data_IF_462973939719
#
_entry.id   IF_462973939719
#
_cell.length_a   1.000
_cell.length_b   1.000
_cell.length_c   1.000
_cell.angle_alpha   90.00
_cell.angle_beta   90.00
_cell.angle_gamma   90.00
#
_symmetry.space_group_name_H-M   'P 1'
#
loop_
_entity.id
_entity.type
_entity.pdbx_description
1 polymer ?
#
# COMPACT_ATOMS: atom_id res chain seq x y z
N UNK A 1 11.88 -8.74 9.61
CA UNK A 1 10.92 -7.82 9.19
C UNK A 1 9.55 -8.38 8.47
N UNK A 2 9.59 -8.93 7.36
CA UNK A 2 8.54 -9.69 7.07
C UNK A 2 7.57 -9.95 8.11
N UNK A 3 8.09 -10.87 9.02
CA UNK A 3 7.58 -11.72 10.15
C UNK A 3 6.38 -10.49 10.78
N UNK A 4 7.48 -9.16 11.02
CA UNK A 4 6.34 -8.27 12.23
C UNK A 4 5.74 -7.44 11.16
N UNK A 5 5.57 -7.13 10.02
CA UNK A 5 4.74 -6.54 8.58
C UNK A 5 3.59 -7.76 8.86
N UNK A 6 3.50 -9.05 8.71
CA UNK A 6 2.55 -9.77 9.40
C UNK A 6 1.80 -9.79 10.42
N UNK A 7 2.34 -9.80 12.02
CA UNK A 7 1.64 -9.78 13.12
C UNK A 7 1.27 -8.88 12.93
N UNK A 8 1.79 -7.58 12.77
CA UNK A 8 1.02 -6.26 12.68
C UNK A 8 -0.33 -6.28 12.20
N UNK A 9 -0.35 -6.85 10.72
CA UNK A 9 -1.25 -6.82 9.56
C UNK A 9 -2.48 -7.56 10.45
N UNK A 10 -2.28 -8.85 10.82
CA UNK A 10 -2.96 -9.94 11.77
C UNK A 10 -3.46 -9.21 13.26
N UNK A 11 -3.05 -9.22 13.82
CA UNK A 11 -3.22 -7.72 15.62
C UNK A 11 -4.40 -6.70 14.82
N UNK A 12 -4.09 -6.04 13.60
CA UNK A 12 -4.89 -5.05 13.01
C UNK A 12 -6.33 -5.10 12.09
N UNK A 13 -6.17 -6.39 11.76
CA UNK A 13 -7.16 -6.67 10.77
C UNK A 13 -8.64 -8.24 11.69
N UNK A 14 -7.68 -8.25 12.09
CA UNK A 14 -8.74 -9.43 12.54
C UNK A 14 -9.70 -10.12 11.46
N UNK A 15 -10.99 -9.78 11.97
CA UNK A 15 -11.92 -10.72 10.86
C UNK A 15 -12.18 -10.21 9.54
N UNK A 16 -11.39 -8.87 9.35
CA UNK A 16 -12.03 -7.76 8.23
C UNK A 16 -11.01 -7.61 7.24
N UNK A 17 -10.22 -8.55 7.27
CA UNK A 17 -9.03 -8.84 6.12
C UNK A 17 -8.28 -10.68 6.33
N UNK A 18 -8.12 -10.74 5.18
CA UNK A 18 -7.09 -11.98 4.85
C UNK A 18 -5.55 -11.63 4.97
N UNK A 19 -5.01 -12.02 5.46
CA UNK A 19 -3.73 -12.15 5.86
C UNK A 19 -2.73 -13.31 5.11
N UNK A 20 -2.54 -13.18 3.51
CA UNK A 20 -1.43 -14.24 2.88
C UNK A 20 -0.20 -13.55 2.61
N UNK A 21 0.50 -14.77 3.41
CA UNK A 21 1.76 -14.94 3.16
C UNK A 21 2.47 -16.00 1.77
N UNK A 22 2.91 -15.46 1.14
CA UNK A 22 3.85 -16.65 -0.18
C UNK A 22 4.91 -16.49 -0.15
N UNK A 23 5.94 -17.63 0.04
CA UNK A 23 7.40 -17.92 -0.24
C UNK A 23 7.62 -18.54 -1.16
N UNK A 24 7.67 -18.60 -2.59
CA UNK A 24 7.56 -18.87 -4.03
C UNK A 24 9.16 -20.26 -3.30
N UNK A 25 9.93 -19.72 -2.50
CA UNK A 25 10.80 -21.21 -2.39
C UNK A 25 12.37 -20.75 -2.64
N UNK A 26 13.10 -21.86 -2.17
CA UNK A 26 14.47 -21.99 -3.10
C UNK A 26 14.96 -22.30 -4.45
N UNK A 27 13.89 -21.76 -4.86
CA UNK A 27 14.63 -22.02 -6.22
C UNK A 27 15.07 -21.01 -6.91
N UNK A 28 15.13 -19.90 -6.05
CA UNK A 28 15.59 -18.36 -6.78
C UNK A 28 16.94 -18.16 -5.73
N UNK A 29 18.01 -17.77 -6.54
CA UNK A 29 18.74 -16.88 -5.76
C UNK A 29 19.02 -16.30 -4.64
N UNK A 30 17.75 -15.64 -4.82
CA UNK A 30 17.38 -14.49 -3.96
C UNK A 30 16.10 -14.55 -3.25
N UNK A 31 15.95 -13.84 -1.94
CA UNK A 31 14.93 -13.71 -1.26
C UNK A 31 13.75 -13.16 -1.95
N UNK A 32 12.78 -14.03 -2.32
CA UNK A 32 11.20 -13.94 -3.01
C UNK A 32 9.95 -13.88 -1.69
N UNK A 33 9.12 -12.75 -0.89
CA UNK A 33 8.52 -13.13 -0.10
C UNK A 33 7.72 -12.17 -0.45
N UNK A 34 6.26 -12.16 -0.40
CA UNK A 34 4.89 -11.75 -1.19
C UNK A 34 4.30 -11.86 0.22
N UNK A 35 3.88 -10.51 0.49
CA UNK A 35 2.57 -10.59 1.78
C UNK A 35 1.20 -9.39 1.19
N UNK A 36 0.80 -10.03 1.20
CA UNK A 36 -0.50 -9.66 1.06
C UNK A 36 -2.16 -9.14 1.92
N UNK A 37 -2.67 -7.99 2.44
CA UNK A 37 -3.48 -8.05 3.55
C UNK A 37 -4.57 -7.44 2.54
N UNK A 38 -6.03 -7.94 2.56
CA UNK A 38 -7.02 -7.97 1.27
C UNK A 38 -8.30 -7.91 2.02
N UNK A 39 -8.90 -6.80 2.18
CA UNK A 39 -9.69 -5.82 3.48
C UNK A 39 -11.23 -7.28 2.29
N UNK A 40 -12.07 -7.38 3.56
CA UNK A 40 -13.54 -7.74 3.40
C UNK A 40 -14.67 -6.69 2.77
N UNK A 41 -13.80 -5.31 3.19
CA UNK A 41 -14.31 -4.19 2.57
C UNK A 41 -14.40 -3.84 1.28
N UNK A 42 -14.85 -4.08 -0.02
CA UNK A 42 -15.14 -3.61 -1.21
C UNK A 42 -14.78 -2.35 -1.65
N UNK A 43 -14.93 -1.38 -0.26
CA UNK A 43 -14.65 0.35 -0.51
C UNK A 43 -13.23 0.59 -0.18
N UNK A 44 -12.68 -0.49 0.46
CA UNK A 44 -10.85 -0.49 1.24
C UNK A 44 -9.87 -0.75 0.43
N UNK A 45 -9.52 -0.61 0.49
CA UNK A 45 -7.83 -0.91 -0.42
C UNK A 45 -6.71 -1.87 0.00
N UNK A 46 -6.70 -2.99 -0.60
CA UNK A 46 -5.51 -4.25 -0.54
C UNK A 46 -3.97 -3.02 -0.01
N UNK A 47 -3.48 -4.00 0.99
CA UNK A 47 -2.04 -3.55 1.09
C UNK A 47 -1.44 -5.48 0.74
N UNK A 48 -0.26 -4.58 -0.05
CA UNK A 48 1.05 -5.17 -1.10
C UNK A 48 1.83 -5.38 -0.50
N UNK A 49 3.00 -6.26 -0.03
CA UNK A 49 4.13 -5.82 0.25
C UNK A 49 4.77 -7.14 -0.32
N UNK A 50 6.57 -7.00 -1.54
CA UNK A 50 7.53 -7.66 -1.83
C UNK A 50 8.58 -7.23 -1.51
N UNK A 51 8.37 -8.12 -1.08
CA UNK A 51 10.92 -8.33 -0.33
C UNK A 51 11.26 -9.15 -1.71
N UNK A 52 12.39 -8.88 -2.34
CA UNK A 52 13.06 -9.04 -3.07
C UNK A 52 14.72 -8.52 -2.56
N UNK A 53 15.55 -9.69 -1.96
CA UNK A 53 16.57 -9.66 -1.45
C UNK A 53 16.47 -8.55 -0.15
N UNK A 54 17.41 -7.39 -0.38
CA UNK A 54 17.37 -6.18 0.23
C UNK A 54 16.68 -5.29 -0.17
N UNK A 55 15.90 -5.51 -1.03
CA UNK A 55 15.13 -4.06 -1.57
C UNK A 55 13.60 -5.19 -0.66
N UNK A 56 12.51 -3.98 -0.14
CA UNK A 56 11.30 -3.78 0.16
C UNK A 56 10.33 -2.96 -0.75
N UNK A 57 9.32 -3.15 -1.27
CA UNK A 57 8.67 -2.60 -2.35
C UNK A 57 6.93 -2.98 -1.37
N UNK A 58 6.60 -1.99 -1.44
CA UNK A 58 4.68 -1.42 -0.86
C UNK A 58 3.89 -0.67 -1.92
N UNK A 59 2.92 -1.60 -2.00
CA UNK A 59 2.05 -1.22 -2.79
C UNK A 59 0.49 -1.13 -2.20
N UNK A 60 -0.09 0.44 -2.55
CA UNK A 60 -1.47 0.73 -2.08
C UNK A 60 -2.02 0.97 -3.11
N UNK A 61 -1.98 1.59 -4.33
CA UNK A 61 -2.57 2.08 -5.26
C UNK A 61 -2.78 1.05 -6.63
N UNK A 62 -3.62 1.74 -7.66
CA UNK A 62 -3.98 0.73 -8.68
C UNK A 62 -2.90 0.86 -9.72
N UNK A 63 -2.25 2.30 -9.97
CA UNK A 63 -1.29 2.68 -11.02
C UNK A 63 -0.33 3.36 -10.21
N UNK A 64 -0.62 4.12 -9.16
CA UNK A 64 0.38 4.89 -8.25
C UNK A 64 0.62 4.00 -6.92
N UNK A 65 1.41 4.45 -5.37
CA UNK A 65 1.12 4.48 -4.42
C UNK A 65 2.13 2.93 -4.43
N UNK A 66 3.07 2.66 -4.89
CA UNK A 66 4.65 2.02 -4.84
C UNK A 66 5.87 2.70 -4.13
N UNK A 67 6.11 2.59 -3.58
CA UNK A 67 7.19 2.84 -2.43
C UNK A 67 8.13 1.79 -2.37
N UNK A 68 9.30 1.80 -2.94
CA UNK A 68 11.09 1.13 -2.56
C UNK A 68 11.57 1.61 -1.30
N UNK A 69 11.97 0.75 -0.48
CA UNK A 69 12.12 0.51 0.68
C UNK A 69 13.45 -0.12 0.54
N UNK A 70 13.99 -0.08 1.44
CA UNK A 70 15.50 -1.12 2.26
C UNK A 70 14.96 -1.88 3.23
N UNK A 71 15.01 -3.03 3.13
CA UNK A 71 15.09 -4.06 4.13
C UNK A 71 16.06 -3.15 5.55
N UNK A 72 15.76 -2.75 6.08
CA UNK A 72 16.12 -1.85 7.57
C UNK A 72 15.03 -1.47 8.08
N UNK A 73 15.58 -0.95 9.36
CA UNK A 73 14.88 -0.93 10.49
C UNK A 73 14.00 0.41 9.88
N UNK A 74 14.61 1.14 9.24
CA UNK A 74 13.17 2.57 9.05
C UNK A 74 12.93 2.35 7.61
N UNK A 75 12.77 1.62 6.84
CA UNK A 75 12.27 0.80 5.57
C UNK A 75 11.11 0.15 6.18
N UNK A 76 11.29 -0.63 7.28
CA UNK A 76 10.42 -1.42 8.29
C UNK A 76 9.19 -0.64 8.98
N UNK A 77 9.53 0.45 9.59
CA UNK A 77 9.19 1.26 10.13
C UNK A 77 7.68 2.50 9.41
N UNK A 78 8.66 2.56 8.52
CA UNK A 78 7.59 2.90 7.06
C UNK A 78 6.53 2.34 6.84
N UNK A 79 6.93 0.94 6.43
CA UNK A 79 6.06 0.00 5.52
C UNK A 79 4.56 0.01 6.60
N UNK A 80 5.11 -0.31 7.98
CA UNK A 80 4.09 -0.25 9.38
C UNK A 80 3.29 0.88 9.37
N UNK A 81 4.03 2.30 9.02
CA UNK A 81 3.59 3.23 9.15
C UNK A 81 2.16 3.43 7.74
N UNK A 82 2.49 2.89 6.75
CA UNK A 82 1.63 2.72 5.71
C UNK A 82 0.81 1.91 5.72
N UNK A 83 0.98 0.42 6.71
CA UNK A 83 -0.17 -0.31 6.32
C UNK A 83 -0.88 0.12 7.65
N UNK A 84 -0.84 1.05 8.65
CA UNK A 84 -1.47 1.37 9.91
C UNK A 84 -2.36 2.48 9.31
N UNK A 85 -2.34 3.40 8.08
CA UNK A 85 -2.48 3.98 7.01
C UNK A 85 -3.94 3.66 6.45
N UNK A 86 -3.35 2.62 6.05
CA UNK A 86 -4.26 1.97 5.00
C UNK A 86 -4.93 1.30 5.65
N UNK A 87 -5.29 0.17 6.20
CA UNK A 87 -6.74 -0.60 7.02
C UNK A 87 -7.14 0.87 7.83
N UNK A 88 -6.80 2.01 8.06
CA UNK A 88 -7.42 3.33 8.82
C UNK A 88 -7.97 3.65 7.49
N UNK A 89 -8.53 3.40 6.44
CA UNK A 89 -8.69 4.42 5.08
C UNK A 89 -8.05 5.88 4.74
N UNK A 90 -6.88 5.71 5.38
CA UNK A 90 -6.34 7.27 5.24
C UNK A 90 -5.79 7.38 3.90
N UNK A 91 -6.31 6.79 3.00
CA UNK A 91 -5.41 6.96 0.99
C UNK A 91 -6.73 6.99 0.62
N UNK A 92 -6.15 8.22 0.05
CA UNK A 92 -6.94 8.72 -1.50
C UNK A 92 -5.99 9.01 -2.38
N UNK A 93 -6.84 8.26 -3.84
CA UNK A 93 -5.53 8.08 -4.88
C UNK A 93 -6.23 8.77 -6.06
N UNK A 94 -5.36 9.71 -6.65
CA UNK A 94 -6.23 11.05 -7.92
C UNK A 94 -5.72 9.92 -9.28
N UNK A 95 -6.68 9.96 -10.05
CA UNK A 95 -6.13 9.52 -11.24
C UNK A 95 -6.56 10.03 -12.60
N UNK A 96 -5.79 10.00 -13.45
CA UNK A 96 -5.83 10.95 -15.03
C UNK A 96 -4.96 9.90 -15.59
N UNK A 97 -5.45 10.38 -17.73
CA UNK A 97 -5.19 9.02 -18.44
C UNK A 97 -4.03 8.25 -17.82
N UNK A 98 -3.66 7.06 -17.51
CA UNK A 98 -2.10 6.20 -17.62
C UNK A 98 -1.68 6.76 -16.24
N UNK A 99 -1.76 7.52 -15.25
CA UNK A 99 -1.37 7.78 -13.88
C UNK A 99 -2.20 7.55 -13.05
N UNK A 100 -1.38 7.86 -11.82
CA UNK A 100 -2.05 8.33 -10.61
C UNK A 100 -1.12 8.56 -9.52
N UNK A 101 -2.13 9.26 -8.57
CA UNK A 101 -0.98 9.84 -7.84
C UNK A 101 -2.41 9.33 -6.35
N UNK A 102 -0.94 9.02 -5.35
CA UNK A 102 -1.49 8.24 -3.95
C UNK A 102 -1.36 8.92 -2.97
N UNK A 103 -2.01 9.61 -2.33
CA UNK A 103 -1.70 10.05 -0.97
C UNK A 103 -1.90 9.22 0.46
N UNK A 104 -1.37 9.29 1.60
CA UNK A 104 -1.27 8.70 2.39
C UNK A 104 -1.19 9.44 3.94
N UNK A 105 -1.83 9.88 4.62
CA UNK A 105 -1.87 10.41 5.87
C UNK A 105 -1.80 9.74 6.97
N UNK A 106 -0.16 9.57 7.81
CA UNK A 106 -0.22 9.13 8.86
C UNK A 106 -0.60 9.70 10.05
N UNK A 107 -0.44 9.17 11.03
CA UNK A 107 -1.52 9.56 12.66
C UNK A 107 -0.45 10.52 12.90
N UNK A 108 0.55 10.36 12.96
CA UNK A 108 1.40 11.72 13.51
C UNK A 108 1.07 12.88 12.52
N UNK A 109 0.00 12.96 11.59
CA UNK A 109 0.04 14.36 10.71
C UNK A 109 0.81 14.46 9.47
N UNK A 110 1.69 13.28 9.21
CA UNK A 110 2.29 13.42 8.11
C UNK A 110 1.97 12.99 6.61
N UNK A 111 2.19 13.31 5.36
CA UNK A 111 1.68 13.50 4.10
C UNK A 111 2.55 12.45 3.46
N UNK A 112 2.02 11.65 2.88
CA UNK A 112 3.03 10.97 1.74
C UNK A 112 2.54 10.75 0.51
N UNK A 113 3.49 11.23 -0.52
CA UNK A 113 2.37 11.04 -1.72
C UNK A 113 3.44 10.31 -3.12
N UNK A 114 2.74 9.42 -3.87
CA UNK A 114 3.67 8.69 -4.38
C UNK A 114 2.91 8.80 -6.26
N UNK A 115 3.50 8.66 -7.22
CA UNK A 115 3.18 8.89 -8.46
C UNK A 115 3.46 7.92 -9.56
N UNK A 116 2.54 7.26 -9.57
CA UNK A 116 2.19 5.84 -10.72
C UNK A 116 2.33 6.45 -12.28
N UNK A 117 3.27 5.79 -13.32
CA UNK A 117 2.33 6.22 -14.29
C UNK A 117 2.36 4.75 -15.43
N UNK A 118 1.56 4.70 -16.20
CA UNK A 118 1.59 3.71 -17.26
C UNK A 118 1.80 3.73 -18.51
N UNK A 119 2.66 2.87 -19.25
CA UNK A 119 3.64 2.81 -20.51
C UNK A 119 2.10 3.41 -21.04
N UNK A 120 2.08 4.27 -22.69
CA UNK A 120 3.33 5.47 -22.83
C UNK A 120 2.82 6.61 -22.30
N UNK A 121 2.14 6.81 -21.35
CA UNK A 121 1.57 7.82 -20.80
C UNK A 121 2.53 9.08 -19.80
N UNK A 122 3.65 9.42 -20.70
CA UNK A 122 4.54 10.28 -20.23
C UNK A 122 4.62 11.52 -20.56
N UNK A 123 3.61 11.86 -21.23
CA UNK A 123 3.45 13.53 -21.38
C UNK A 123 2.39 14.48 -20.58
N UNK A 124 3.15 15.44 -19.90
CA UNK A 124 2.68 16.31 -18.90
C UNK A 124 0.77 16.63 -19.36
N UNK A 125 -0.04 15.98 -18.55
CA UNK A 125 -1.00 16.56 -18.11
C UNK A 125 -1.49 17.65 -17.16
N UNK A 126 -1.18 18.95 -17.53
CA UNK A 126 -1.41 20.34 -16.74
C UNK A 126 -2.74 20.33 -15.44
N UNK A 127 -2.30 20.24 -13.94
CA UNK A 127 -3.16 20.69 -13.66
C UNK A 127 -4.39 19.38 -12.73
N UNK A 128 -4.05 18.21 -13.37
CA UNK A 128 -4.69 17.06 -13.41
C UNK A 128 -4.05 16.43 -11.47
N UNK A 129 -3.77 16.75 -10.78
CA UNK A 129 -3.41 16.98 -9.64
C UNK A 129 -4.49 17.44 -8.68
N UNK A 130 -5.29 18.15 -9.38
CA UNK A 130 -6.49 19.28 -8.77
C UNK A 130 -7.91 18.55 -9.65
N UNK A 131 -7.89 17.95 -11.16
CA UNK A 131 -9.43 17.92 -11.57
C UNK A 131 -9.54 16.57 -12.11
N UNK A 132 -8.32 15.53 -11.35
CA UNK A 132 -8.36 14.41 -11.39
C UNK A 132 -9.33 13.72 -10.83
N UNK A 133 -10.18 12.87 -11.15
CA UNK A 133 -10.88 11.60 -10.48
C UNK A 133 -10.77 11.53 -9.55
N UNK A 134 -10.77 11.60 -8.13
CA UNK A 134 -10.67 11.59 -6.72
C UNK A 134 -11.30 10.36 -6.34
N UNK A 135 -10.46 8.72 -5.70
CA UNK A 135 -11.54 8.02 -4.96
C UNK A 135 -10.36 7.97 -3.27
N UNK A 136 -11.57 8.04 -2.19
CA UNK A 136 -10.76 7.95 -1.16
C UNK A 136 -11.31 6.32 -0.77
N UNK A 137 -10.31 5.67 -0.16
CA UNK A 137 -10.10 4.77 0.70
C UNK A 137 -11.13 4.69 1.60
N UNK A 138 -12.13 3.14 1.74
CA UNK A 138 -12.73 3.20 2.77
C UNK A 138 -11.80 2.44 4.05
N UNK A 139 -11.96 2.56 5.46
CA UNK A 139 -11.59 1.45 6.20
C UNK A 139 -11.47 0.24 6.15
N UNK A 140 -11.00 -0.69 6.79
CA UNK A 140 -10.94 -2.17 6.39
C UNK A 140 -11.94 -2.67 7.60
N UNK A 141 -12.21 -1.82 8.35
CA UNK A 141 -13.60 -2.13 9.49
C UNK A 141 -14.37 -1.12 9.14
N UNK A 142 -15.97 -1.40 8.76
CA UNK A 142 -16.62 -0.30 8.97
C UNK A 142 -17.36 0.27 10.37
N UNK A 143 -17.53 1.45 10.54
CA UNK A 143 -17.77 2.51 11.75
C UNK A 143 -18.50 1.95 12.20
N UNK A 144 -19.96 1.24 11.20
CA UNK A 144 -21.03 0.69 11.98
C UNK A 144 -21.19 -0.83 12.85
N UNK A 145 -19.69 -1.29 12.58
CA UNK A 145 -18.98 -2.57 13.81
C UNK A 145 -18.62 -3.09 14.83
N UNK A 146 -19.09 -1.74 15.49
CA UNK A 146 -18.20 -1.55 17.02
C UNK A 146 -19.33 -1.51 18.06
#
# INVERSE_FOLDING_TARGET
>A
MMDRLEARARELVGDSATVTREDPGSDVPWTLLLLRVSPANPGARSFDVVQLGDELVVQIGEVGGRWGLTVDADGTEFALLLLDACIAGRVHERFAPGRSAVTVWLANGETFTETGYEFPHFYPIPGWRHLGRRVAYEPYVDAESV
#
